data_IF_991196947971
#
_entry.id   IF_991196947971
#
_cell.length_a   1.000
_cell.length_b   1.000
_cell.length_c   1.000
_cell.angle_alpha   90.00
_cell.angle_beta   90.00
_cell.angle_gamma   90.00
#
_symmetry.space_group_name_H-M   'P 1'
#
loop_
_entity.id
_entity.type
_entity.pdbx_description
1 polymer ?
#
# COMPACT_ATOMS: atom_id res chain seq x y z
N UNK A 1 -14.12 16.85 -0.31
CA UNK A 1 -13.31 15.54 -0.35
C UNK A 1 -12.56 15.24 0.50
N UNK A 2 -12.17 14.28 1.38
CA UNK A 2 -11.12 14.06 2.64
C UNK A 2 -10.34 12.92 1.67
N UNK A 3 -10.44 11.90 0.43
CA UNK A 3 -9.57 11.47 -0.14
C UNK A 3 -10.20 12.42 -1.99
N UNK A 4 -8.50 13.20 -1.73
CA UNK A 4 -8.54 13.42 -3.13
C UNK A 4 -7.94 12.31 -3.85
N UNK A 5 -8.65 12.23 -4.59
CA UNK A 5 -8.59 10.47 -5.75
C UNK A 5 -8.18 11.23 -7.50
N UNK A 6 -7.13 11.45 -7.92
CA UNK A 6 -6.73 12.35 -9.21
C UNK A 6 -6.19 10.91 -9.65
N UNK A 7 -6.64 10.70 -11.34
CA UNK A 7 -6.26 9.93 -12.43
C UNK A 7 -4.86 10.49 -12.82
N UNK A 8 -4.07 10.25 -13.20
CA UNK A 8 -2.46 11.12 -13.59
C UNK A 8 -1.96 9.85 -14.75
N UNK A 9 -2.44 9.79 -16.15
CA UNK A 9 -2.35 8.57 -17.00
C UNK A 9 -2.32 7.10 -16.47
N UNK A 10 -1.53 6.57 -16.61
CA UNK A 10 -1.33 5.10 -15.81
C UNK A 10 -1.65 5.21 -14.44
N UNK A 11 -1.49 6.08 -13.93
CA UNK A 11 -1.39 6.26 -12.21
C UNK A 11 -2.55 6.96 -11.83
N UNK A 12 -3.43 5.99 -10.30
CA UNK A 12 -4.45 6.29 -9.73
C UNK A 12 -3.60 7.04 -8.39
N UNK A 13 -3.96 8.54 -7.69
CA UNK A 13 -3.04 9.17 -6.89
C UNK A 13 -4.19 9.29 -5.65
N UNK A 14 -3.76 8.96 -4.80
CA UNK A 14 -5.14 8.82 -3.49
C UNK A 14 -4.30 10.09 -2.13
N UNK A 15 -4.36 11.07 -1.98
CA UNK A 15 -4.19 11.91 -1.41
C UNK A 15 -5.05 12.17 -0.19
N UNK A 16 -4.48 11.81 1.25
CA UNK A 16 -5.91 12.06 2.51
C UNK A 16 -5.48 13.11 2.83
N UNK A 17 -6.52 14.26 2.45
CA UNK A 17 -6.61 15.63 2.48
C UNK A 17 -7.36 16.38 3.90
N UNK A 18 -6.61 16.12 5.01
CA UNK A 18 -6.80 16.38 6.25
C UNK A 18 -5.71 16.67 7.44
N UNK A 19 -4.58 17.61 6.76
CA UNK A 19 -4.29 18.03 7.54
C UNK A 19 -3.73 18.65 8.91
N UNK A 20 -5.11 19.08 9.13
CA UNK A 20 -5.37 19.82 10.52
C UNK A 20 -5.84 18.49 11.42
N UNK A 21 -6.17 17.46 10.91
CA UNK A 21 -6.27 15.94 11.58
C UNK A 21 -5.16 15.28 11.93
N UNK A 22 -3.76 15.28 11.07
CA UNK A 22 -2.77 14.88 10.94
C UNK A 22 -3.17 13.64 9.83
N UNK A 23 -3.96 14.04 8.86
CA UNK A 23 -4.46 12.81 7.87
C UNK A 23 -5.15 11.93 8.37
N UNK A 24 -5.21 11.89 10.07
CA UNK A 24 -6.57 11.11 10.37
C UNK A 24 -7.49 10.16 9.31
N UNK A 25 -7.70 8.80 9.58
CA UNK A 25 -8.74 8.12 9.17
C UNK A 25 -10.34 8.28 9.79
N UNK A 26 -11.54 9.30 9.48
CA UNK A 26 -12.63 9.03 10.10
C UNK A 26 -13.78 8.06 9.18
N UNK A 27 -14.71 7.86 9.70
CA UNK A 27 -15.95 7.15 8.98
C UNK A 27 -16.09 7.62 7.60
N UNK A 28 -15.91 8.71 6.94
CA UNK A 28 -16.13 9.40 5.74
C UNK A 28 -15.02 9.05 5.05
N UNK A 29 -13.25 9.32 5.27
CA UNK A 29 -12.50 9.11 4.76
C UNK A 29 -12.08 7.39 4.56
N UNK A 30 -12.72 6.64 5.07
CA UNK A 30 -12.48 5.11 4.78
C UNK A 30 -13.52 5.15 4.12
N UNK A 31 -14.97 5.27 4.10
CA UNK A 31 -15.69 5.26 2.86
C UNK A 31 -15.36 5.94 1.37
N UNK A 32 -14.81 6.84 1.82
CA UNK A 32 -14.20 7.33 0.24
C UNK A 32 -13.16 7.08 -0.41
N UNK A 33 -12.17 6.56 0.95
CA UNK A 33 -11.09 5.61 0.36
C UNK A 33 -11.45 4.26 -0.69
N UNK A 34 -12.38 3.88 -0.04
CA UNK A 34 -13.10 2.40 -0.24
C UNK A 34 -13.39 2.60 -2.05
N UNK A 35 -14.27 3.70 -1.99
CA UNK A 35 -14.89 3.73 -3.55
C UNK A 35 -13.72 4.07 -4.76
N UNK A 36 -12.36 5.37 -4.14
CA UNK A 36 -11.53 5.30 -4.72
C UNK A 36 -10.65 4.09 -5.43
N UNK A 37 -10.92 3.34 -4.17
CA UNK A 37 -9.77 2.02 -4.44
C UNK A 37 -10.64 1.09 -5.81
N UNK A 38 -12.22 1.03 -5.30
CA UNK A 38 -13.29 0.09 -5.82
C UNK A 38 -12.28 0.82 -7.74
N UNK A 39 -12.81 1.45 -7.65
CA UNK A 39 -12.48 2.93 -8.80
C UNK A 39 -10.90 2.07 -9.79
N UNK A 40 -10.75 2.62 -8.63
CA UNK A 40 -8.53 2.39 -9.37
C UNK A 40 -8.70 0.93 -9.56
N UNK A 41 -9.30 -0.23 -8.74
CA UNK A 41 -9.09 -1.58 -8.78
C UNK A 41 -9.73 -2.00 -10.14
N UNK A 42 -10.73 -1.63 -10.80
CA UNK A 42 -11.58 -1.71 -11.99
C UNK A 42 -11.37 -0.95 -13.25
N UNK A 43 -10.62 0.33 -12.86
CA UNK A 43 -10.36 1.09 -14.36
C UNK A 43 -9.22 0.17 -14.91
N UNK A 44 -9.91 -0.19 -16.01
CA UNK A 44 -8.69 -1.01 -16.76
C UNK A 44 -7.01 0.28 -17.24
N UNK A 45 -7.41 1.03 -17.32
CA UNK A 45 -6.09 2.41 -17.77
C UNK A 45 -5.36 2.43 -16.84
N UNK A 46 -5.57 2.10 -15.40
CA UNK A 46 -4.57 2.66 -14.26
C UNK A 46 -3.61 1.08 -14.17
N UNK A 47 -2.85 1.25 -14.24
CA UNK A 47 -1.93 0.31 -13.85
C UNK A 47 -0.89 0.02 -12.49
N UNK A 48 -1.12 1.53 -11.79
CA UNK A 48 0.01 1.33 -10.51
C UNK A 48 -0.82 2.78 -9.78
N UNK A 49 -0.87 2.51 -8.33
CA UNK A 49 -1.43 3.75 -7.58
C UNK A 49 -0.56 3.72 -6.14
N UNK A 50 -0.51 5.32 -5.59
CA UNK A 50 0.37 6.21 -5.10
C UNK A 50 -0.69 6.89 -3.74
N UNK A 51 0.08 6.23 -2.41
CA UNK A 51 -0.91 6.92 -1.47
C UNK A 51 0.20 7.90 -0.91
N UNK A 52 -0.49 9.32 -0.37
CA UNK A 52 0.45 10.03 0.08
C UNK A 52 -0.51 11.21 1.23
N UNK A 53 -0.16 11.87 1.93
CA UNK A 53 -0.80 12.94 3.10
C UNK A 53 -0.50 14.07 2.20
N UNK A 54 -1.97 14.74 2.10
CA UNK A 54 -2.08 16.21 2.32
C UNK A 54 -0.83 17.06 3.19
N UNK A 55 -0.02 18.22 2.73
CA UNK A 55 0.99 18.98 3.31
C UNK A 55 2.24 17.98 3.97
N UNK A 56 2.62 18.82 4.70
CA UNK A 56 4.17 18.21 5.16
C UNK A 56 4.32 17.44 6.47
N UNK A 57 3.49 17.60 7.58
CA UNK A 57 3.50 17.05 8.49
C UNK A 57 3.49 15.12 8.67
N UNK A 58 2.08 14.98 7.90
CA UNK A 58 1.94 13.35 7.97
C UNK A 58 1.41 12.85 6.57
N UNK A 59 1.91 11.80 6.41
CA UNK A 59 1.47 11.01 5.66
C UNK A 59 0.02 10.61 6.29
N UNK A 60 -0.71 9.64 7.20
CA UNK A 60 -1.44 9.48 8.39
C UNK A 60 -1.17 9.26 9.79
N UNK A 61 -1.81 9.75 10.29
CA UNK A 61 -1.45 9.62 12.17
C UNK A 61 -2.92 8.54 12.81
N UNK A 62 -3.01 7.67 11.73
CA UNK A 62 -4.22 6.69 11.94
C UNK A 62 -6.05 6.74 11.77
N UNK A 63 -6.29 5.78 12.70
CA UNK A 63 -7.66 6.33 13.03
C UNK A 63 -8.09 7.28 13.65
N UNK A 64 -9.14 8.44 13.19
CA UNK A 64 -9.11 9.49 13.85
C UNK A 64 -10.13 8.82 15.25
N UNK A 65 -9.51 9.22 16.47
CA UNK A 65 -9.98 8.90 17.99
C UNK A 65 -11.54 9.42 18.53
N UNK A 66 -11.82 10.23 17.52
CA UNK A 66 -13.18 10.75 18.05
C UNK A 66 -14.16 10.21 17.58
N UNK A 67 -14.05 10.03 15.99
CA UNK A 67 -14.85 9.06 15.27
C UNK A 67 -14.98 7.85 15.03
N UNK A 68 -13.57 7.36 14.67
CA UNK A 68 -13.55 6.10 13.85
C UNK A 68 -13.59 5.41 15.27
N UNK A 69 -12.75 5.45 16.55
CA UNK A 69 -12.98 3.90 17.43
C UNK A 69 -14.38 4.21 17.82
N UNK A 70 -15.04 5.25 18.20
CA UNK A 70 -16.29 5.13 19.02
C UNK A 70 -17.16 4.22 17.70
N UNK A 71 -17.05 4.14 16.48
CA UNK A 71 -17.28 3.33 15.41
C UNK A 71 -17.03 1.99 15.08
N UNK A 72 -15.97 1.73 15.46
CA UNK A 72 -15.33 0.78 15.42
C UNK A 72 -15.81 -0.02 16.68
N UNK A 73 -16.04 1.23 17.77
CA UNK A 73 -16.19 -0.29 18.95
C UNK A 73 -17.67 -0.43 19.06
N UNK A 74 -18.41 -0.14 18.35
CA UNK A 74 -19.95 -0.36 17.84
C UNK A 74 -20.23 -1.60 16.80
N UNK A 75 -19.00 -1.55 16.08
CA UNK A 75 -19.35 -2.53 14.93
C UNK A 75 -18.19 -3.76 14.87
N UNK A 76 -17.16 -3.81 15.80
CA UNK A 76 -16.67 -5.13 15.45
C UNK A 76 -16.94 -5.80 16.13
N UNK A 77 -17.44 -5.93 17.21
CA UNK A 77 -18.12 -7.38 17.97
C UNK A 77 -19.42 -7.94 17.53
N UNK A 78 -20.28 -6.85 16.46
CA UNK A 78 -21.60 -7.48 16.14
C UNK A 78 -21.67 -7.63 14.48
N UNK A 79 -20.42 -7.08 14.17
CA UNK A 79 -20.89 -6.81 12.52
C UNK A 79 -19.50 -5.99 11.85
N UNK A 80 -18.07 -6.89 11.79
CA UNK A 80 -17.04 -6.84 11.49
C UNK A 80 -16.69 -6.06 9.87
N UNK A 81 -17.67 -7.28 9.25
CA UNK A 81 -18.06 -6.86 7.79
C UNK A 81 -18.74 -5.87 7.04
N UNK A 82 -19.25 -5.20 8.18
CA UNK A 82 -19.84 -3.60 8.12
C UNK A 82 -19.27 -2.09 7.84
N UNK A 83 -17.30 -2.73 7.92
CA UNK A 83 -16.50 -1.58 7.94
C UNK A 83 -16.00 -1.63 6.55
N UNK A 84 -16.10 -0.45 6.35
CA UNK A 84 -15.61 0.13 4.29
C UNK A 84 -14.03 -1.20 3.89
N UNK A 85 -14.47 -1.97 2.84
CA UNK A 85 -13.08 -2.62 2.80
C UNK A 85 -12.28 -1.77 1.73
N UNK A 86 -10.90 -2.04 2.48
CA UNK A 86 -9.79 -1.27 1.61
C UNK A 86 -8.85 -2.17 1.35
N UNK A 87 -7.51 -1.67 0.79
CA UNK A 87 -6.66 -2.72 0.88
C UNK A 87 -5.97 -3.29 1.93
N UNK A 88 -6.15 -2.13 2.90
CA UNK A 88 -5.61 -3.17 4.22
C UNK A 88 -6.61 -4.14 4.76
N UNK A 89 -7.92 -4.16 4.43
CA UNK A 89 -8.52 -5.28 4.65
C UNK A 89 -9.67 -5.23 3.53
N UNK A 90 -9.96 -6.34 3.17
CA UNK A 90 -11.62 -6.79 2.77
C UNK A 90 -11.21 -6.69 0.94
N UNK A 91 -10.54 -5.66 0.64
CA UNK A 91 -10.35 -5.56 -1.16
C UNK A 91 -9.22 -6.48 -1.24
N UNK A 92 -8.99 -7.07 -2.74
CA UNK A 92 -7.86 -7.44 -2.99
C UNK A 92 -7.56 -6.77 -4.55
N UNK A 93 -6.04 -5.98 -4.21
CA UNK A 93 -5.74 -5.23 -5.54
C UNK A 93 -4.87 -5.49 -6.21
N UNK A 94 -4.73 -6.04 -6.61
CA UNK A 94 -3.17 -6.65 -8.07
C UNK A 94 -2.59 -5.49 -8.58
N UNK A 95 -2.77 -4.94 -8.34
CA UNK A 95 -2.57 -3.29 -9.55
C UNK A 95 -1.07 -2.83 -7.98
N UNK A 96 -0.32 -2.99 -8.50
CA UNK A 96 0.99 -2.18 -7.45
C UNK A 96 0.68 -1.23 -6.94
N UNK A 97 1.01 -0.66 -5.33
CA UNK A 97 0.83 0.05 -4.88
C UNK A 97 1.73 0.84 -3.91
N UNK A 98 1.99 1.81 -4.20
CA UNK A 98 3.19 2.61 -3.57
C UNK A 98 2.99 3.97 -2.28
N UNK A 99 3.40 3.51 -1.35
CA UNK A 99 3.18 4.40 -0.47
C UNK A 99 4.21 5.97 -0.18
N UNK A 100 4.03 6.89 -0.78
CA UNK A 100 4.76 7.77 -0.60
C UNK A 100 4.76 8.69 0.93
N UNK A 101 5.30 8.28 1.69
CA UNK A 101 5.15 8.78 2.95
C UNK A 101 6.30 10.11 3.46
N UNK A 102 5.53 11.25 3.16
CA UNK A 102 5.50 12.63 3.40
C UNK A 102 6.19 12.78 5.07
N UNK A 103 5.60 12.53 6.04
CA UNK A 103 5.52 12.68 7.55
C UNK A 103 5.53 11.39 8.19
N UNK A 104 4.56 11.76 9.60
CA UNK A 104 4.37 10.80 10.68
C UNK A 104 3.40 9.56 9.77
N UNK A 105 3.47 8.02 10.02
CA UNK A 105 2.82 7.45 9.26
C UNK A 105 2.65 6.12 10.90
N UNK A 106 1.66 6.46 11.76
CA UNK A 106 1.33 5.60 12.93
C UNK A 106 0.04 5.30 12.72
N UNK A 107 0.09 4.52 13.74
CA UNK A 107 -1.19 3.18 13.90
C UNK A 107 -1.71 2.73 12.88
N UNK A 108 -2.98 3.24 12.31
CA UNK A 108 -3.71 3.15 11.24
C UNK A 108 -2.97 3.41 9.99
N UNK A 109 -2.36 4.35 10.08
CA UNK A 109 -1.59 4.67 8.85
C UNK A 109 -0.40 4.24 8.66
N UNK A 110 0.51 3.67 9.59
CA UNK A 110 1.53 2.71 9.29
C UNK A 110 0.81 1.03 8.67
N UNK A 111 -0.39 1.25 9.28
CA UNK A 111 -1.24 0.02 8.50
C UNK A 111 -1.36 -0.58 7.24
N UNK A 112 -2.20 1.04 6.61
CA UNK A 112 -2.22 1.79 5.10
C UNK A 112 -0.53 1.47 4.65
N UNK A 113 0.31 1.88 5.00
CA UNK A 113 1.31 2.20 4.06
C UNK A 113 1.87 0.50 4.29
N UNK A 114 1.94 -0.72 5.10
CA UNK A 114 2.44 -1.71 5.66
C UNK A 114 1.23 -2.57 4.13
N UNK A 115 0.29 -2.28 3.95
CA UNK A 115 -0.66 -2.66 2.61
C UNK A 115 -0.77 -2.10 1.32
N UNK A 116 0.35 -1.44 0.85
CA UNK A 116 1.67 -0.77 -0.04
C UNK A 116 2.56 -1.99 -0.23
N UNK A 117 3.16 -2.38 -1.59
CA UNK A 117 3.90 -3.54 -1.98
C UNK A 117 5.20 -2.48 -1.72
N UNK A 118 5.52 -1.12 -1.80
CA UNK A 118 6.31 -0.28 -2.00
C UNK A 118 6.02 1.37 -1.00
N UNK A 119 7.46 1.50 -0.10
CA UNK A 119 6.92 2.49 0.85
C UNK A 119 8.75 3.67 0.83
N UNK A 120 8.41 4.55 0.09
CA UNK A 120 9.49 5.72 -0.05
C UNK A 120 8.80 6.85 0.86
N UNK A 121 10.03 7.39 2.08
CA UNK A 121 9.53 8.04 2.85
C UNK A 121 10.57 9.17 2.72
N UNK A 122 10.38 9.97 3.39
CA UNK A 122 10.70 11.68 3.60
C UNK A 122 11.55 10.95 4.80
N UNK A 123 12.71 11.54 4.27
CA UNK A 123 13.89 11.91 5.66
C UNK A 123 13.45 11.97 6.99
N UNK A 124 12.10 12.95 7.31
CA UNK A 124 11.73 13.05 8.35
C UNK A 124 10.39 12.40 8.62
N UNK A 125 10.18 11.80 8.07
CA UNK A 125 8.80 10.53 8.40
C UNK A 125 9.25 9.70 9.52
N UNK A 126 8.34 9.61 10.56
CA UNK A 126 8.62 8.83 11.72
C UNK A 126 7.17 7.82 12.03
N UNK A 127 7.59 7.15 11.92
CA UNK A 127 7.05 5.48 11.84
C UNK A 127 6.30 4.55 13.62
N UNK A 128 5.11 4.65 13.40
CA UNK A 128 5.10 2.92 14.75
C UNK A 128 3.54 3.28 14.80
N UNK A 129 3.41 1.79 16.18
CA UNK A 129 2.01 1.37 16.23
C UNK A 129 1.72 1.80 17.54
N UNK A 130 1.68 2.73 18.04
CA UNK A 130 1.26 3.33 19.67
C UNK A 130 -0.42 3.01 19.93
N UNK A 131 -0.99 1.71 19.17
CA UNK A 131 -2.41 1.39 19.60
C UNK A 131 -2.32 0.86 21.15
N UNK A 132 -1.61 0.07 21.52
CA UNK A 132 -1.24 -0.53 22.62
C UNK A 132 -0.85 0.59 24.35
N UNK A 133 -0.63 1.53 23.83
CA UNK A 133 -0.67 2.63 24.79
C UNK A 133 -1.84 3.59 25.03
N UNK A 134 -2.98 2.86 23.91
CA UNK A 134 -4.48 3.15 24.34
C UNK A 134 -5.02 1.48 24.75
N UNK A 135 -4.55 0.94 25.26
CA UNK A 135 -5.27 -0.47 25.24
C UNK A 135 -5.66 -0.54 24.50
N UNK A 136 -5.52 -0.83 23.25
CA UNK A 136 -6.01 -1.31 22.26
C UNK A 136 -4.91 -2.04 21.11
N UNK A 137 -4.81 -2.92 19.83
CA UNK A 137 -4.02 -3.57 19.01
C UNK A 137 -4.14 -2.81 17.74
N UNK A 138 -3.01 -3.11 16.72
CA UNK A 138 -3.10 -2.49 15.26
C UNK A 138 -4.03 -3.52 14.75
N UNK A 139 -5.02 -3.25 14.53
CA UNK A 139 -6.28 -3.60 13.93
C UNK A 139 -6.52 -3.58 12.41
N UNK A 140 -5.58 -2.99 11.64
CA UNK A 140 -6.02 -3.16 10.13
C UNK A 140 -4.73 -3.84 9.52
N UNK A 141 -4.06 -4.57 10.34
CA UNK A 141 -3.10 -5.48 9.83
C UNK A 141 -1.74 -5.62 10.18
N UNK A 142 -1.90 -4.35 10.67
CA UNK A 142 -0.21 -4.09 11.50
C UNK A 142 0.30 -5.34 12.42
N UNK A 143 -0.31 -5.66 12.89
CA UNK A 143 0.15 -7.36 13.99
C UNK A 143 0.64 -8.38 12.91
N UNK A 144 0.07 -8.49 11.38
CA UNK A 144 0.04 -9.51 11.25
C UNK A 144 1.15 -9.36 9.17
N UNK A 145 1.35 -7.87 8.90
CA UNK A 145 2.59 -7.22 8.29
C UNK A 145 3.21 -7.09 8.31
N UNK A 146 3.94 -6.41 9.65
CA UNK A 146 4.71 -5.67 10.25
C UNK A 146 5.98 -6.90 10.72
N UNK A 147 5.52 -7.89 11.16
CA UNK A 147 6.64 -8.71 11.50
C UNK A 147 6.59 -9.94 10.22
N UNK A 148 5.69 -9.86 8.91
CA UNK A 148 6.44 -10.66 7.69
C UNK A 148 7.53 -9.87 6.93
N UNK A 149 7.44 -8.36 7.59
CA UNK A 149 8.05 -7.75 6.27
C UNK A 149 9.60 -7.16 7.14
N UNK A 150 9.65 -6.90 8.04
CA UNK A 150 11.07 -6.90 9.57
C UNK A 150 11.24 -8.10 10.58
N UNK A 151 12.43 -8.02 10.99
CA UNK A 151 13.13 -9.20 11.81
C UNK A 151 11.67 -8.85 12.60
N UNK A 152 11.45 -10.57 13.45
CA UNK A 152 9.97 -10.43 14.52
C UNK A 152 10.54 -9.41 15.74
N UNK A 153 11.71 -9.79 16.09
CA UNK A 153 12.30 -8.86 17.61
C UNK A 153 11.85 -7.41 17.63
N UNK A 154 12.25 -6.52 15.96
CA UNK A 154 11.94 -5.67 15.84
C UNK A 154 10.25 -4.94 16.08
N UNK A 155 9.84 -6.20 14.97
CA UNK A 155 8.63 -6.08 14.78
C UNK A 155 7.61 -6.11 16.21
N UNK A 156 8.25 -6.88 17.25
CA UNK A 156 7.89 -7.51 18.83
C UNK A 156 7.98 -5.82 19.36
N UNK A 157 9.35 -5.05 19.44
CA UNK A 157 9.62 -4.22 19.91
C UNK A 157 8.55 -2.84 19.53
N UNK A 158 8.86 -2.60 18.31
CA UNK A 158 7.52 -1.79 17.93
C UNK A 158 5.54 -2.09 18.43
N UNK A 159 5.09 -2.80 18.30
CA UNK A 159 4.10 -3.69 18.68
C UNK A 159 3.85 -3.13 20.08
N UNK A 160 4.92 -3.82 21.01
CA UNK A 160 4.69 -3.83 22.35
C UNK A 160 4.77 -2.71 22.93
N UNK A 161 5.80 -2.08 22.57
CA UNK A 161 6.37 -0.63 23.06
C UNK A 161 5.18 0.54 23.17
N UNK A 162 4.70 0.81 21.41
CA UNK A 162 4.24 1.63 20.90
C UNK A 162 5.08 2.83 20.89
N UNK A 163 6.60 2.45 20.60
CA UNK A 163 7.53 3.18 20.58
C UNK A 163 7.92 3.60 18.86
N UNK A 164 8.18 5.15 18.54
CA UNK A 164 8.71 5.89 17.27
C UNK A 164 9.73 5.46 16.48
N UNK A 165 10.13 5.19 15.67
CA UNK A 165 11.51 5.24 14.84
C UNK A 165 11.11 6.45 13.90
N UNK A 166 12.27 6.75 13.47
CA UNK A 166 13.03 7.11 12.43
C UNK A 166 12.83 6.60 10.81
N UNK A 167 13.27 7.66 9.88
CA UNK A 167 13.46 6.87 8.63
C UNK A 167 14.25 6.32 8.41
N UNK A 168 15.72 7.00 8.89
CA UNK A 168 16.80 5.63 8.83
C UNK A 168 16.62 4.66 8.92
N UNK A 169 16.12 4.39 10.51
CA UNK A 169 15.83 3.16 10.88
C UNK A 169 14.90 1.96 10.29
N UNK A 170 13.99 2.95 9.88
CA UNK A 170 12.90 2.60 9.24
C UNK A 170 13.76 1.69 7.98
N UNK A 171 14.64 2.21 7.48
CA UNK A 171 14.98 1.77 5.94
C UNK A 171 16.34 0.77 6.75
N UNK A 172 16.68 0.98 7.45
CA UNK A 172 17.85 -0.15 8.19
C UNK A 172 17.39 -1.17 8.33
N UNK A 173 16.04 -1.56 8.91
CA UNK A 173 15.55 -2.84 9.34
C UNK A 173 14.46 -3.25 8.16
N UNK A 174 14.35 -2.66 6.87
CA UNK A 174 13.66 -2.82 5.59
C UNK A 174 12.45 -2.78 5.67
N UNK A 175 12.04 -1.89 6.62
CA UNK A 175 11.06 -1.20 6.94
C UNK A 175 10.08 -0.31 5.40
N UNK A 176 11.51 0.61 4.81
CA UNK A 176 10.74 1.41 3.62
C UNK A 176 11.86 1.09 2.87
N UNK A 177 11.52 0.99 1.67
CA UNK A 177 12.76 0.65 0.29
C UNK A 177 13.65 1.85 0.39
N UNK A 178 13.39 3.07 0.57
CA UNK A 178 13.99 4.33 0.17
C UNK A 178 13.72 5.28 1.46
N UNK A 179 15.07 6.32 1.29
CA UNK A 179 14.29 7.59 2.22
C UNK A 179 15.53 8.67 1.43
N UNK A 180 14.10 10.10 1.37
CA UNK A 180 14.98 10.73 -0.04
C UNK A 180 14.07 12.02 0.72
N UNK A 181 14.60 13.38 0.50
CA UNK A 181 14.60 14.68 1.03
C UNK A 181 12.76 14.73 0.95
N UNK A 182 12.35 15.34 1.66
CA UNK A 182 10.79 15.70 2.08
C UNK A 182 9.98 15.87 0.52
N UNK A 183 10.59 17.05 -0.29
CA UNK A 183 10.23 17.54 -1.21
C UNK A 183 10.40 16.00 -2.71
N UNK A 184 11.19 15.74 -2.73
CA UNK A 184 11.28 14.59 -3.35
C UNK A 184 10.08 13.18 -3.50
N UNK A 185 9.52 13.02 -1.95
CA UNK A 185 8.74 12.13 -1.67
C UNK A 185 7.99 11.62 -3.19
N UNK A 186 6.87 12.45 -3.58
CA UNK A 186 6.33 11.98 -4.21
C UNK A 186 6.59 12.08 -5.22
N UNK A 187 7.98 12.71 -6.22
CA UNK A 187 8.45 12.79 -7.19
C UNK A 187 9.10 11.44 -7.30
N UNK A 188 9.65 11.07 -6.53
CA UNK A 188 10.60 9.56 -6.60
C UNK A 188 9.44 8.54 -6.53
N UNK A 189 8.46 8.59 -5.72
CA UNK A 189 6.98 7.78 -5.93
C UNK A 189 6.46 7.71 -7.08
N UNK A 190 6.39 8.80 -7.84
CA UNK A 190 5.57 8.86 -9.41
C UNK A 190 6.96 8.12 -10.32
N UNK A 191 8.08 8.57 -10.46
CA UNK A 191 9.37 7.89 -11.11
C UNK A 191 9.17 6.12 -10.76
N UNK A 192 9.50 5.86 -9.53
CA UNK A 192 9.10 4.39 -9.46
C UNK A 192 7.73 3.69 -10.19
N UNK A 193 6.63 4.81 -10.06
CA UNK A 193 5.52 3.78 -10.29
C UNK A 193 4.98 3.92 -12.02
N UNK A 194 5.65 5.08 -12.43
CA UNK A 194 6.28 5.55 -14.68
C UNK A 194 7.42 4.05 -14.67
N UNK A 195 8.32 3.43 -14.42
CA UNK A 195 8.90 2.46 -14.13
C UNK A 195 8.52 1.09 -13.85
N UNK A 196 7.15 0.81 -13.39
CA UNK A 196 6.54 -0.30 -13.03
C UNK A 196 5.36 -0.30 -14.23
N UNK A 197 4.92 1.02 -14.55
CA UNK A 197 4.24 0.89 -15.82
C UNK A 197 4.85 0.76 -17.23
N UNK A 198 6.06 0.77 -17.62
CA UNK A 198 6.66 0.49 -18.52
C UNK A 198 6.81 -1.21 -18.68
N UNK A 199 6.67 -1.99 -17.84
CA UNK A 199 6.40 -3.40 -17.88
C UNK A 199 4.90 -4.11 -18.39
N UNK A 200 4.71 -4.95 -18.58
CA UNK A 200 3.54 -5.41 -18.94
C UNK A 200 2.67 -5.78 -17.32
N UNK A 201 1.15 -5.07 -17.81
CA UNK A 201 0.99 -4.65 -16.62
C UNK A 201 0.12 -6.28 -16.26
N UNK A 202 -0.19 -7.39 -16.88
CA UNK A 202 -0.58 -8.25 -16.59
C UNK A 202 0.23 -8.85 -15.72
N UNK A 203 1.41 -9.04 -16.43
CA UNK A 203 2.63 -9.73 -15.81
C UNK A 203 3.02 -9.10 -14.85
N UNK A 204 3.08 -7.98 -14.18
CA UNK A 204 3.50 -7.47 -12.75
C UNK A 204 1.89 -8.13 -11.83
N UNK A 205 0.99 -7.81 -12.19
CA UNK A 205 -0.07 -8.04 -11.26
C UNK A 205 -0.13 -9.92 -11.13
N UNK A 206 -0.09 -10.43 -12.39
CA UNK A 206 0.28 -11.64 -11.96
C UNK A 206 2.08 -12.08 -10.64
N UNK A 207 2.81 -11.35 -11.01
CA UNK A 207 3.69 -11.86 -10.27
C UNK A 207 3.74 -11.28 -8.62
N UNK A 208 2.92 -10.06 -8.22
CA UNK A 208 2.22 -9.82 -7.34
C UNK A 208 1.32 -10.84 -6.61
N UNK A 209 0.96 -11.29 -7.14
CA UNK A 209 -0.36 -12.47 -6.84
C UNK A 209 0.33 -13.96 -6.25
N UNK A 210 1.47 -13.89 -7.24
CA UNK A 210 2.14 -14.96 -6.93
C UNK A 210 3.19 -14.91 -5.42
N UNK A 211 3.64 -13.49 -5.64
CA UNK A 211 4.44 -13.07 -4.25
C UNK A 211 3.55 -13.10 -3.27
N UNK A 212 2.37 -12.97 -2.95
CA UNK A 212 1.54 -12.00 -1.97
C UNK A 212 0.52 -13.64 -0.75
N UNK A 213 0.44 -14.65 -2.16
CA UNK A 213 -0.30 -15.40 -1.99
C UNK A 213 0.26 -16.61 -1.25
N UNK A 214 1.82 -17.04 -2.15
CA UNK A 214 3.14 -17.71 -2.02
C UNK A 214 3.57 -17.97 -0.24
N UNK A 215 3.16 -16.64 0.05
CA UNK A 215 4.10 -16.18 1.51
C UNK A 215 3.00 -16.86 2.87
N UNK A 216 1.47 -17.00 2.53
CA UNK A 216 0.57 -17.91 3.14
C UNK A 216 0.28 -19.56 2.97
N UNK A 217 1.28 -20.32 1.80
CA UNK A 217 0.88 -21.14 1.04
C UNK A 217 2.42 -22.33 1.41
N UNK A 218 2.66 -23.77 1.40
CA UNK A 218 3.71 -24.30 1.09
C UNK A 218 4.58 -23.79 0.42
N UNK A 219 6.30 -24.00 -0.10
CA UNK A 219 6.76 -23.80 -1.25
C UNK A 219 6.22 -24.73 -2.06
N UNK A 220 6.08 -26.05 -2.27
CA UNK A 220 5.22 -26.64 -3.39
C UNK A 220 4.00 -26.06 -3.51
N UNK A 221 3.03 -25.12 -2.96
CA UNK A 221 1.83 -24.74 -3.08
C UNK A 221 2.08 -23.45 -4.05
N UNK A 222 3.09 -22.60 -3.62
CA UNK A 222 3.22 -21.51 -4.43
C UNK A 222 4.49 -21.87 -5.49
N UNK A 223 4.95 -22.72 -5.96
CA UNK A 223 5.59 -22.93 -6.95
C UNK A 223 4.47 -23.35 -8.15
N UNK A 224 3.15 -24.16 -7.37
CA UNK A 224 2.25 -24.21 -8.67
C UNK A 224 1.42 -23.48 -8.90
N UNK A 225 1.24 -22.26 -7.71
CA UNK A 225 0.48 -20.91 -8.16
C UNK A 225 0.94 -19.94 -9.44
N UNK A 226 2.77 -20.38 -9.14
CA UNK A 226 3.84 -19.33 -10.15
C UNK A 226 3.57 -19.84 -11.43
N UNK A 227 3.38 -21.59 -11.19
CA UNK A 227 2.95 -21.83 -12.64
C UNK A 227 1.98 -21.52 -13.11
N UNK A 228 0.65 -21.68 -13.09
CA UNK A 228 -0.53 -20.97 -13.21
C UNK A 228 -0.81 -19.77 -13.46
N UNK A 229 0.12 -18.84 -13.01
CA UNK A 229 -0.04 -17.37 -12.88
C UNK A 229 0.50 -17.01 -14.33
N UNK A 230 2.14 -17.67 -14.39
CA UNK A 230 3.28 -17.42 -15.69
C UNK A 230 2.16 -18.24 -17.03
N UNK A 231 1.65 -19.29 -16.68
CA UNK A 231 0.85 -19.72 -18.09
C UNK A 231 0.13 -19.03 -18.21
N UNK A 232 -0.71 -18.05 -17.39
CA UNK A 232 -1.41 -16.72 -17.46
C UNK A 232 -1.28 -15.49 -18.28
N UNK A 233 0.01 -15.64 -17.81
CA UNK A 233 0.68 -13.88 -18.62
C UNK A 233 1.34 -14.93 -19.70
N UNK A 234 1.62 -15.47 -19.86
CA UNK A 234 1.94 -15.92 -21.84
C UNK A 234 0.71 -16.31 -22.25
N UNK A 235 -0.81 -16.31 -22.27
CA UNK A 235 -1.66 -16.11 -23.05
C UNK A 235 -1.88 -15.04 -23.53
N UNK A 236 -1.67 -13.95 -22.69
CA UNK A 236 -1.88 -12.46 -23.13
C UNK A 236 -1.26 -12.11 -24.03
N UNK A 237 -2.21 -11.21 -24.80
CA UNK A 237 -1.48 -10.39 -25.84
C UNK A 237 -0.41 -9.43 -25.98
N UNK A 238 0.13 -8.99 -24.36
CA UNK A 238 1.19 -8.09 -23.84
C UNK A 238 2.65 -8.86 -23.53
N UNK A 239 2.30 -10.43 -23.51
CA UNK A 239 3.31 -11.47 -23.70
C UNK A 239 3.89 -11.10 -25.22
N UNK A 240 3.45 -11.42 -26.26
CA UNK A 240 3.19 -11.20 -27.63
C UNK A 240 4.23 -10.61 -28.05
N UNK A 241 3.60 -8.68 -27.47
CA UNK A 241 4.04 -7.48 -28.01
C UNK A 241 5.65 -7.57 -27.12
N UNK A 242 5.62 -8.27 -25.84
CA UNK A 242 6.79 -8.09 -25.25
C UNK A 242 7.94 -8.68 -25.92
N UNK A 243 7.62 -9.73 -26.43
CA UNK A 243 8.67 -10.84 -27.01
C UNK A 243 9.06 -10.34 -28.16
N UNK A 244 8.18 -9.92 -28.73
CA UNK A 244 8.62 -9.26 -29.98
C UNK A 244 9.49 -7.89 -30.41
N UNK A 245 8.74 -7.02 -29.28
CA UNK A 245 9.37 -5.96 -29.08
C UNK A 245 11.03 -6.18 -28.30
N UNK A 246 11.12 -7.03 -27.73
CA UNK A 246 12.73 -7.08 -27.08
C UNK A 246 13.28 -7.72 -28.61
N UNK A 247 12.82 -8.76 -29.47
CA UNK A 247 13.61 -9.64 -30.82
C UNK A 247 14.00 -8.26 -31.73
N UNK A 248 12.77 -7.20 -31.54
CA UNK A 248 13.28 -5.94 -32.59
C UNK A 248 14.22 -4.76 -31.78
N UNK A 249 14.52 -4.98 -30.85
CA UNK A 249 14.98 -4.12 -30.08
C UNK A 249 13.98 -2.68 -30.18
N UNK A 250 12.73 -2.58 -29.80
CA UNK A 250 12.10 -2.01 -29.39
C UNK A 250 11.60 -1.57 -28.29
N UNK A 251 11.22 -0.56 -27.91
CA UNK A 251 10.15 -0.73 -26.53
C UNK A 251 8.68 -1.04 -27.09
N UNK A 252 8.16 -1.98 -25.67
CA UNK A 252 7.14 -2.40 -26.22
C UNK A 252 5.97 -1.47 -25.93
N UNK A 253 4.77 -2.02 -26.89
CA UNK A 253 3.53 -1.45 -25.86
C UNK A 253 2.29 -1.64 -25.67
N UNK A 254 2.72 -1.93 -24.27
CA UNK A 254 1.71 -2.50 -23.80
C UNK A 254 0.01 -2.11 -23.54
N UNK A 255 -0.97 -3.23 -23.39
CA UNK A 255 -2.34 -2.59 -23.55
C UNK A 255 -3.21 -3.75 -22.10
N UNK A 256 -2.26 -4.07 -21.41
CA UNK A 256 -3.12 -4.83 -20.39
C UNK A 256 -4.24 -5.95 -21.01
N UNK A 257 -3.58 -7.10 -21.81
CA UNK A 257 -4.72 -7.44 -23.19
C UNK A 257 -3.93 -9.00 -22.64
#
# INVERSE_FOLDING_TARGET
MIIDYKKEGKLGIFTINRPEALNAINVQAARELHDALVDFRDDPELWAGIFTGAGEKAFCAGADIKDMLPFLKEILPASPWKMPATNMRGLKIWKPLIAAINGLALGGGLELALACDIRIASEKARFGLPEVTLGLIPGWGGTQRLPRLIPACKAAELLFTGKLIDAQEAYRIGLVNTVVPPEAVLSTAKEWAQQICQAGPLAVRAAKQAMIRGLSMTLEDGLKLENDLEGYAMSTEDFAEGTKAFTEKRKPDFKAK
#
